data_IF_927233274533
#
_entry.id   IF_927233274533
#
_cell.length_a   1.000
_cell.length_b   1.000
_cell.length_c   1.000
_cell.angle_alpha   90.00
_cell.angle_beta   90.00
_cell.angle_gamma   90.00
#
_symmetry.space_group_name_H-M   'P 1'
#
loop_
_entity.id
_entity.type
_entity.pdbx_description
1 polymer ?
#
# COMPACT_ATOMS: atom_id res chain seq x y z
N UNK A 1 -26.99 8.10 -6.48
CA UNK A 1 -25.90 6.76 -6.10
C UNK A 1 -25.19 6.83 -4.63
N UNK A 2 -25.32 5.85 -4.08
CA UNK A 2 -24.11 5.99 -3.14
C UNK A 2 -22.81 4.76 -2.97
N UNK A 3 -21.59 5.40 -2.53
CA UNK A 3 -20.79 4.20 -2.67
C UNK A 3 -20.84 2.86 -1.77
N UNK A 4 -20.70 2.20 -2.36
CA UNK A 4 -20.79 0.70 -1.90
C UNK A 4 -19.65 0.18 -0.96
N UNK A 5 -18.29 0.31 -1.80
CA UNK A 5 -17.36 -0.31 -1.19
C UNK A 5 -16.29 0.29 -1.84
N UNK A 6 -14.93 0.46 -0.92
CA UNK A 6 -13.44 1.28 -2.02
C UNK A 6 -12.52 -0.17 -1.98
N UNK A 7 -12.19 -0.15 -2.83
CA UNK A 7 -11.53 -1.82 -3.46
C UNK A 7 -9.79 -1.80 -3.04
N UNK A 8 -8.86 -0.40 -3.43
CA UNK A 8 -8.32 -0.27 -2.66
C UNK A 8 -7.96 1.48 -2.43
N UNK A 9 -7.14 2.25 -1.84
CA UNK A 9 -6.66 3.20 -1.73
C UNK A 9 -5.27 3.18 -1.78
N UNK A 10 -4.39 4.38 -2.15
CA UNK A 10 -2.41 4.27 -1.81
C UNK A 10 -2.49 5.93 -1.59
N UNK A 11 -1.45 5.99 -0.79
CA UNK A 11 -1.02 6.93 -0.39
C UNK A 11 0.37 7.08 -0.34
N UNK A 12 1.33 8.10 -0.06
CA UNK A 12 2.26 8.39 -0.54
C UNK A 12 2.83 8.58 0.92
N UNK A 13 3.99 7.53 1.35
CA UNK A 13 4.97 7.50 2.78
C UNK A 13 6.36 8.43 2.18
N UNK A 14 6.81 8.93 3.65
CA UNK A 14 8.13 9.24 3.71
C UNK A 14 8.57 7.92 3.99
N UNK A 15 8.32 7.60 5.22
CA UNK A 15 9.16 5.91 5.40
C UNK A 15 8.19 4.84 5.53
N UNK A 16 8.71 3.90 4.66
CA UNK A 16 7.19 3.02 4.44
C UNK A 16 7.94 1.88 5.90
N UNK A 17 8.66 2.01 6.64
CA UNK A 17 9.09 1.08 7.81
C UNK A 17 8.36 1.97 8.99
N UNK A 18 8.52 3.12 9.33
CA UNK A 18 7.51 3.81 10.11
C UNK A 18 6.02 4.03 9.66
N UNK A 19 5.74 4.12 8.54
CA UNK A 19 4.65 3.65 7.96
C UNK A 19 3.55 2.47 8.53
N UNK A 20 4.30 1.35 7.88
CA UNK A 20 3.41 0.19 8.28
C UNK A 20 3.38 -0.29 10.11
N UNK A 21 4.88 0.25 10.64
CA UNK A 21 4.82 0.01 12.08
C UNK A 21 3.53 0.96 12.58
N UNK A 22 3.29 2.01 12.01
CA UNK A 22 2.24 2.87 12.95
C UNK A 22 1.08 2.06 12.81
N UNK A 23 0.28 1.88 11.22
CA UNK A 23 -0.37 1.24 10.91
C UNK A 23 -1.13 -0.02 11.50
N UNK A 24 0.17 -1.04 11.51
CA UNK A 24 -0.21 -2.02 12.52
C UNK A 24 0.19 -1.85 14.04
N UNK A 25 0.10 -1.02 14.70
CA UNK A 25 -0.17 -0.62 15.95
C UNK A 25 -1.10 -0.06 16.48
N UNK A 26 -1.41 1.07 16.03
CA UNK A 26 -2.53 1.91 15.80
C UNK A 26 -4.04 1.39 15.17
N UNK A 27 -3.71 0.61 14.40
CA UNK A 27 -5.30 0.79 13.60
C UNK A 27 -5.48 -0.98 13.36
N UNK A 28 -4.20 -2.32 13.39
CA UNK A 28 -4.35 -3.51 13.95
C UNK A 28 -4.25 -3.82 12.22
N UNK A 29 -3.81 -2.95 11.35
CA UNK A 29 -3.73 -3.66 9.77
C UNK A 29 -2.29 -4.52 9.57
N UNK A 30 -2.82 -5.50 9.55
CA UNK A 30 -1.38 -6.90 9.20
C UNK A 30 -0.82 -6.15 7.83
N UNK A 31 0.24 -5.87 8.28
CA UNK A 31 1.66 -6.21 6.74
C UNK A 31 1.35 -7.16 6.04
N UNK A 32 0.90 -7.34 5.17
CA UNK A 32 0.56 -8.31 3.90
C UNK A 32 2.07 -8.41 2.78
N UNK A 33 2.77 -7.29 2.31
CA UNK A 33 4.06 -7.30 1.30
C UNK A 33 4.54 -6.49 1.17
N UNK A 34 5.36 -6.13 0.61
CA UNK A 34 5.96 -5.18 0.15
C UNK A 34 7.07 -5.40 -1.57
N UNK A 35 6.49 -4.34 -2.31
CA UNK A 35 7.03 -4.95 -3.74
C UNK A 35 8.12 -3.76 -4.17
N UNK A 36 9.38 -3.73 -4.60
CA UNK A 36 10.05 -2.50 -5.13
C UNK A 36 10.23 -2.82 -6.57
N UNK A 37 10.11 -2.32 -7.66
CA UNK A 37 10.40 -2.51 -8.83
C UNK A 37 11.61 -1.36 -9.14
N UNK A 38 12.44 -1.39 -10.27
CA UNK A 38 13.23 -0.32 -11.02
C UNK A 38 12.63 0.49 -12.11
N UNK A 39 11.76 -0.44 -12.37
CA UNK A 39 11.02 0.60 -14.11
C UNK A 39 9.59 -0.20 -13.41
N UNK A 40 8.80 0.83 -14.41
CA UNK A 40 7.67 0.74 -14.47
C UNK A 40 6.86 -0.35 -15.82
N UNK A 41 6.54 -1.24 -14.97
CA UNK A 41 5.99 -2.61 -16.22
C UNK A 41 5.44 -2.45 -17.50
N UNK A 42 4.84 -1.57 -17.43
CA UNK A 42 4.10 -1.06 -18.69
C UNK A 42 4.77 -0.37 -20.15
N UNK A 43 5.89 0.17 -19.36
CA UNK A 43 6.57 1.44 -20.49
C UNK A 43 8.62 1.09 -20.34
N UNK A 44 8.85 0.38 -19.29
CA UNK A 44 10.55 -0.23 -19.01
C UNK A 44 11.05 0.84 -18.83
N UNK A 45 10.16 2.32 -18.24
CA UNK A 45 11.12 3.73 -18.05
C UNK A 45 11.55 3.32 -17.09
N UNK A 46 13.01 3.91 -16.74
CA UNK A 46 13.48 3.51 -14.92
C UNK A 46 13.06 4.74 -14.32
N UNK A 47 11.94 4.34 -13.24
CA UNK A 47 10.95 5.09 -12.00
C UNK A 47 10.71 4.14 -11.59
N UNK A 48 12.63 3.78 -10.57
CA UNK A 48 12.28 3.24 -9.08
C UNK A 48 10.90 3.77 -8.14
N UNK A 49 10.46 2.40 -7.78
CA UNK A 49 9.56 2.74 -6.87
C UNK A 49 9.34 1.58 -5.79
N UNK A 50 8.61 1.57 -4.88
CA UNK A 50 8.32 0.68 -3.93
C UNK A 50 6.80 0.81 -3.05
N UNK A 51 6.40 -0.40 -3.06
CA UNK A 51 4.71 -0.04 -2.52
C UNK A 51 4.93 -1.58 -1.30
N UNK A 52 4.28 -0.76 -0.02
CA UNK A 52 3.57 -1.69 1.08
C UNK A 52 2.27 -1.83 1.14
N UNK A 53 1.77 -3.09 1.31
CA UNK A 53 0.13 -3.68 1.49
C UNK A 53 -0.18 -3.88 2.50
N UNK A 54 -0.97 -2.91 3.31
CA UNK A 54 -1.34 -3.71 4.40
C UNK A 54 -3.17 -3.77 4.36
N UNK A 55 -3.87 -5.12 4.97
CA UNK A 55 -4.86 -5.46 5.43
C UNK A 55 -5.31 -4.81 6.00
N UNK A 56 -6.46 -3.49 5.89
CA UNK A 56 -7.41 -2.77 6.44
C UNK A 56 -8.82 -3.22 6.79
N UNK A 57 -8.85 -4.83 6.34
CA UNK A 57 -9.93 -5.38 7.35
C UNK A 57 -11.31 -5.20 5.86
N UNK A 58 -12.11 -6.59 6.29
CA UNK A 58 -13.46 -6.80 5.18
C UNK A 58 -12.98 -6.87 3.61
N UNK A 59 -11.39 -7.37 3.19
CA UNK A 59 -10.82 -7.19 2.01
C UNK A 59 -10.86 -6.30 1.36
N UNK A 60 -10.71 -5.32 2.21
CA UNK A 60 -10.12 -3.91 1.60
C UNK A 60 -8.28 -4.30 1.78
N UNK A 61 -7.57 -3.28 1.05
CA UNK A 61 -6.11 -2.94 0.86
C UNK A 61 -5.47 -1.64 0.82
N UNK A 62 -4.94 -1.08 1.70
CA UNK A 62 -4.02 0.21 1.73
C UNK A 62 -2.88 -0.06 1.10
#
# INVERSE_FOLDING_TARGET
>A
MKLSKIHHVAYRCKDAKETVEWYVKHLNMDFVLAIAEDQVPSTIVFVPYMHVFLDAGQGNVL
#
